data_IF_295270689826
#
_entry.id   IF_295270689826
#
_cell.length_a   1.000
_cell.length_b   1.000
_cell.length_c   1.000
_cell.angle_alpha   90.00
_cell.angle_beta   90.00
_cell.angle_gamma   90.00
#
_symmetry.space_group_name_H-M   'P 1'
#
loop_
_entity.id
_entity.type
_entity.pdbx_description
1 polymer ?
#
# COMPACT_ATOMS: atom_id res chain seq x y z
N UNK A 1 -41.73 7.46 -6.01
CA UNK A 1 -40.82 6.76 -6.44
C UNK A 1 -40.52 5.64 -5.82
N UNK A 2 -40.34 3.98 -5.05
CA UNK A 2 -40.54 3.50 -4.11
C UNK A 2 -39.27 3.56 -3.45
N UNK A 3 -38.98 4.28 -2.10
CA UNK A 3 -38.03 4.24 -1.72
C UNK A 3 -37.53 2.82 -0.84
N UNK A 4 -37.40 1.62 -1.59
CA UNK A 4 -37.44 0.04 -1.00
C UNK A 4 -35.74 -0.24 -1.20
N UNK A 5 -35.39 0.24 -0.56
CA UNK A 5 -33.47 -0.23 -0.41
C UNK A 5 -33.21 -1.89 -0.84
N UNK A 6 -32.48 -2.26 -1.39
CA UNK A 6 -32.17 -3.12 -2.18
C UNK A 6 -31.99 -4.03 -1.22
N UNK A 7 -32.29 -5.38 -1.46
CA UNK A 7 -32.15 -6.39 0.10
C UNK A 7 -30.82 -6.93 -0.20
N UNK A 8 -30.32 -6.66 0.93
CA UNK A 8 -28.75 -6.93 1.46
C UNK A 8 -28.84 -8.29 2.21
N UNK A 9 -27.75 -8.63 1.45
CA UNK A 9 -27.22 -10.00 1.72
C UNK A 9 -25.47 -10.13 2.12
N UNK A 10 -25.13 -10.84 3.25
CA UNK A 10 -23.82 -11.10 3.29
C UNK A 10 -22.74 -11.20 2.75
N UNK A 11 -23.36 -12.17 1.53
CA UNK A 11 -22.99 -12.90 0.26
C UNK A 11 -22.80 -11.43 -0.46
N UNK A 12 -22.97 -10.80 -0.61
CA UNK A 12 -22.92 -8.99 -1.25
C UNK A 12 -21.63 -9.11 -1.93
N UNK A 13 -20.61 -9.25 -0.48
CA UNK A 13 -19.43 -9.06 -0.86
C UNK A 13 -18.70 -9.92 -1.92
N UNK A 14 -19.39 -11.08 -2.11
CA UNK A 14 -18.83 -11.96 -3.35
C UNK A 14 -19.68 -11.88 -4.51
N UNK A 15 -21.11 -12.04 -4.22
CA UNK A 15 -22.21 -11.92 -5.42
C UNK A 15 -22.81 -10.86 -5.91
N UNK A 16 -21.89 -9.35 -5.42
CA UNK A 16 -22.33 -8.48 -6.18
C UNK A 16 -21.96 -8.04 -6.89
N UNK A 17 -22.78 -7.36 -8.25
CA UNK A 17 -21.60 -7.35 -9.31
C UNK A 17 -21.42 -5.87 -9.56
N UNK A 18 -22.22 -4.73 -9.20
CA UNK A 18 -21.62 -3.48 -8.91
C UNK A 18 -22.73 -2.79 -7.55
N UNK A 19 -22.12 -1.52 -7.68
CA UNK A 19 -22.90 -0.90 -6.08
C UNK A 19 -21.85 -0.81 -4.79
N UNK A 20 -22.56 -1.15 -3.28
CA UNK A 20 -21.58 -1.35 -2.57
C UNK A 20 -21.87 -2.00 -1.43
N UNK A 21 -20.52 -2.77 -1.38
CA UNK A 21 -20.96 -4.05 -0.23
C UNK A 21 -20.04 -4.20 0.96
N UNK A 22 -20.58 -4.10 1.74
CA UNK A 22 -19.86 -4.20 3.47
C UNK A 22 -18.48 -5.31 3.29
N UNK A 23 -17.58 -5.20 3.69
CA UNK A 23 -16.62 -6.17 3.23
C UNK A 23 -15.41 -5.72 4.48
N UNK A 24 -14.97 -6.92 4.95
CA UNK A 24 -13.25 -6.16 6.10
C UNK A 24 -12.28 -6.33 4.87
N UNK A 25 -10.76 -5.80 5.10
CA UNK A 25 -9.95 -5.87 4.41
C UNK A 25 -9.37 -7.27 3.51
N UNK A 26 -9.68 -8.39 4.67
CA UNK A 26 -9.57 -9.47 4.38
C UNK A 26 -10.61 -10.29 3.25
N UNK A 27 -11.45 -9.98 3.09
CA UNK A 27 -12.68 -10.49 2.19
C UNK A 27 -12.55 -9.36 1.11
N UNK A 28 -12.02 -8.24 0.59
CA UNK A 28 -11.22 -7.47 -0.35
C UNK A 28 -10.33 -8.03 -1.36
N UNK A 29 -9.13 -8.81 -0.57
CA UNK A 29 -8.15 -9.55 -0.94
C UNK A 29 -8.77 -10.59 -1.58
N UNK A 30 -9.98 -11.26 -1.28
CA UNK A 30 -10.85 -12.22 -1.83
C UNK A 30 -11.43 -11.80 -3.02
N UNK A 31 -11.76 -10.99 -2.63
CA UNK A 31 -12.93 -10.12 -3.95
C UNK A 31 -12.00 -9.32 -5.23
N UNK A 32 -10.77 -8.97 -4.46
CA UNK A 32 -10.18 -8.53 -5.54
C UNK A 32 -9.52 -9.23 -6.96
N UNK A 33 -9.05 -10.67 -7.09
CA UNK A 33 -8.98 -11.54 -8.50
C UNK A 33 -10.28 -11.86 -8.86
N UNK A 34 -11.76 -11.75 -7.95
CA UNK A 34 -12.95 -11.89 -8.76
C UNK A 34 -13.10 -10.89 -9.87
N UNK A 35 -12.92 -9.63 -9.17
CA UNK A 35 -12.96 -8.34 -10.17
C UNK A 35 -11.89 -8.26 -11.61
N UNK A 36 -10.61 -8.54 -10.80
CA UNK A 36 -9.86 -8.97 -12.26
C UNK A 36 -10.34 -10.09 -13.26
N UNK A 37 -10.89 -10.92 -12.54
CA UNK A 37 -11.06 -12.02 -14.06
C UNK A 37 -12.47 -11.58 -14.51
N UNK A 38 -13.66 -10.69 -13.90
CA UNK A 38 -14.89 -10.04 -14.77
C UNK A 38 -14.04 -9.00 -15.89
N UNK A 39 -12.77 -7.90 -15.58
CA UNK A 39 -12.09 -6.90 -16.22
C UNK A 39 -11.71 -8.15 -17.23
N UNK A 40 -11.19 -9.24 -17.66
CA UNK A 40 -10.38 -9.74 -18.23
C UNK A 40 -11.10 -10.77 -19.22
N UNK A 41 -12.43 -11.05 -18.93
CA UNK A 41 -13.49 -11.51 -19.81
C UNK A 41 -14.14 -10.28 -20.15
N UNK A 42 -14.24 -9.07 -20.02
CA UNK A 42 -15.28 -8.00 -20.24
C UNK A 42 -14.21 -7.63 -21.80
N UNK A 43 -12.51 -7.74 -21.41
CA UNK A 43 -11.87 -7.68 -22.46
C UNK A 43 -11.52 -8.87 -23.11
N UNK A 44 -12.38 -9.72 -23.69
CA UNK A 44 -11.92 -10.94 -24.29
C UNK A 44 -11.01 -11.97 -23.93
N UNK A 45 -10.18 -12.05 -22.79
CA UNK A 45 -8.58 -13.16 -22.37
C UNK A 45 -9.83 -13.88 -21.62
N UNK A 46 -9.22 -15.30 -21.83
CA UNK A 46 -9.26 -16.38 -21.16
C UNK A 46 -8.21 -16.69 -20.40
N UNK A 47 -8.24 -15.66 -18.86
CA UNK A 47 -6.98 -15.79 -18.23
C UNK A 47 -7.66 -16.68 -16.64
N UNK A 48 -6.66 -17.28 -15.71
CA UNK A 48 -7.41 -17.63 -14.89
C UNK A 48 -6.20 -16.90 -13.66
N UNK A 49 -6.86 -17.16 -12.55
CA UNK A 49 -6.24 -16.32 -11.00
C UNK A 49 -5.87 -17.52 -10.15
N UNK A 50 -4.29 -17.08 -9.63
CA UNK A 50 -4.00 -18.15 -8.65
C UNK A 50 -3.29 -17.28 -7.46
N UNK A 51 -3.59 -18.14 -6.18
CA UNK A 51 -3.54 -17.29 -5.10
C UNK A 51 -2.73 -18.19 -3.91
N UNK A 52 -1.84 -17.89 -3.36
CA UNK A 52 -0.87 -18.61 -2.87
C UNK A 52 0.46 -17.64 -1.67
N UNK A 53 0.46 -17.85 -0.55
CA UNK A 53 1.02 -17.37 0.15
C UNK A 53 1.20 -18.80 1.55
N UNK A 54 1.58 -17.87 2.84
CA UNK A 54 1.98 -18.26 4.09
C UNK A 54 1.09 -17.15 5.41
N UNK A 55 0.64 -17.96 6.07
CA UNK A 55 -0.25 -17.28 7.13
C UNK A 55 0.41 -16.38 7.89
N UNK A 56 0.25 -15.42 8.26
CA UNK A 56 1.13 -14.91 9.43
C UNK A 56 -0.17 -13.08 9.60
N UNK A 57 0.07 -12.70 11.12
CA UNK A 57 -0.68 -11.55 10.75
C UNK A 57 -0.50 -9.75 11.17
N UNK A 58 -0.82 -9.46 9.71
CA UNK A 58 -2.52 -9.57 10.18
C UNK A 58 -3.44 -10.31 8.60
N UNK A 59 -2.20 -11.22 8.24
CA UNK A 59 -3.35 -11.91 6.80
C UNK A 59 -2.98 -13.45 8.00
N UNK A 60 -3.48 -13.44 9.05
CA UNK A 60 -3.18 -15.08 8.87
C UNK A 60 -4.72 -15.62 9.29
N UNK A 61 -6.01 -14.78 8.97
CA UNK A 61 -6.73 -15.47 8.30
C UNK A 61 -7.40 -15.37 6.60
N UNK A 62 -6.16 -14.91 6.31
CA UNK A 62 -6.65 -15.34 4.85
C UNK A 62 -6.98 -16.63 3.97
N UNK A 63 -6.49 -17.18 4.42
CA UNK A 63 -6.32 -18.77 4.14
C UNK A 63 -8.12 -19.01 4.12
N UNK A 64 -8.73 -18.69 5.39
CA UNK A 64 -9.59 -19.08 5.65
C UNK A 64 -10.79 -18.84 4.93
N UNK A 65 -10.35 -17.19 5.04
CA UNK A 65 -11.60 -16.33 3.73
C UNK A 65 -11.80 -17.12 2.54
N UNK A 66 -10.11 -17.53 1.78
CA UNK A 66 -10.49 -17.90 0.40
C UNK A 66 -11.08 -19.48 0.62
N UNK A 67 -10.80 -20.40 1.56
CA UNK A 67 -11.63 -21.65 1.64
C UNK A 67 -12.75 -21.18 2.01
N UNK A 68 -12.97 -20.40 2.63
CA UNK A 68 -15.09 -20.19 2.13
C UNK A 68 -15.44 -19.65 0.73
N UNK A 69 -14.49 -18.44 0.95
CA UNK A 69 -15.54 -18.19 -0.71
C UNK A 69 -15.35 -19.63 -1.85
N UNK A 70 -14.27 -20.70 -1.68
CA UNK A 70 -14.31 -21.18 -2.94
C UNK A 70 -15.04 -21.90 -3.81
N UNK A 71 -16.27 -21.95 -3.55
CA UNK A 71 -17.75 -21.67 -4.77
C UNK A 71 -17.85 -20.45 -5.14
N UNK A 72 -17.59 -19.57 -4.75
CA UNK A 72 -17.47 -18.76 -5.86
C UNK A 72 -16.46 -18.30 -6.42
N UNK A 73 -14.95 -18.83 -6.40
CA UNK A 73 -13.89 -18.79 -6.99
C UNK A 73 -13.59 -19.45 -7.75
N UNK A 74 -13.81 -20.75 -7.95
CA UNK A 74 -14.07 -21.93 -8.70
C UNK A 74 -14.47 -22.03 -10.30
N UNK A 75 -15.42 -21.07 -10.39
CA UNK A 75 -16.38 -20.82 -11.35
C UNK A 75 -15.91 -19.84 -12.45
N UNK A 76 -14.86 -19.18 -11.74
CA UNK A 76 -14.16 -18.16 -11.97
C UNK A 76 -12.93 -18.54 -12.57
N UNK A 77 -12.47 -19.67 -12.57
CA UNK A 77 -11.10 -20.11 -12.76
C UNK A 77 -9.79 -19.62 -12.00
N UNK A 78 -10.18 -19.25 -10.80
CA UNK A 78 -9.54 -18.67 -8.83
C UNK A 78 -9.39 -19.94 -8.31
N UNK A 79 -7.68 -20.03 -8.55
CA UNK A 79 -7.65 -21.58 -7.57
C UNK A 79 -7.07 -20.55 -6.62
N UNK A 80 -7.62 -20.86 -5.18
CA UNK A 80 -6.62 -20.69 -3.91
C UNK A 80 -5.26 -21.80 -3.72
N UNK A 81 -4.77 -22.15 -3.11
CA UNK A 81 -3.84 -22.99 -2.76
C UNK A 81 -2.56 -22.30 -1.72
N UNK A 82 -2.81 -23.20 -0.39
CA UNK A 82 -2.25 -21.88 0.65
C UNK A 82 -0.45 -23.05 0.55
N UNK A 83 0.56 -22.08 0.53
CA UNK A 83 1.70 -22.15 0.94
C UNK A 83 2.25 -23.34 1.89
N UNK A 84 3.48 -23.79 1.91
CA UNK A 84 4.02 -24.25 2.92
C UNK A 84 4.65 -23.58 3.69
N UNK A 85 5.41 -22.16 2.80
CA UNK A 85 6.15 -21.41 3.44
C UNK A 85 5.94 -20.30 2.19
N UNK A 86 6.61 -19.04 2.56
CA UNK A 86 6.51 -17.83 1.94
C UNK A 86 7.51 -18.40 0.45
N UNK A 87 8.55 -18.82 0.63
CA UNK A 87 9.06 -19.20 -0.52
C UNK A 87 9.08 -19.90 -1.72
N UNK A 88 8.47 -21.33 -1.04
CA UNK A 88 7.29 -22.13 -2.12
C UNK A 88 6.09 -21.52 -2.83
N UNK A 89 5.74 -20.44 -2.11
CA UNK A 89 4.28 -19.72 -2.50
C UNK A 89 4.78 -18.83 -3.48
N UNK A 90 6.04 -18.53 -3.23
CA UNK A 90 6.60 -17.19 -4.22
C UNK A 90 6.99 -17.87 -5.84
N UNK A 91 7.13 -18.92 -5.39
CA UNK A 91 8.21 -20.10 -6.50
C UNK A 91 6.95 -20.38 -7.20
N UNK A 92 5.98 -20.41 -6.68
CA UNK A 92 4.54 -21.25 -7.54
C UNK A 92 3.88 -19.85 -8.09
N UNK A 93 4.20 -19.09 -7.64
CA UNK A 93 3.89 -17.56 -8.31
C UNK A 93 4.58 -16.97 -9.50
N UNK A 94 6.00 -17.26 -9.51
CA UNK A 94 6.61 -17.33 -10.19
C UNK A 94 6.64 -18.22 -11.24
N UNK A 95 6.08 -19.90 -11.39
CA UNK A 95 6.21 -20.88 -12.35
C UNK A 95 4.36 -20.13 -12.69
N UNK A 96 3.50 -19.54 -12.38
CA UNK A 96 2.45 -19.23 -13.23
C UNK A 96 2.60 -18.21 -14.25
N UNK A 97 3.59 -17.42 -14.32
CA UNK A 97 4.31 -16.33 -14.97
C UNK A 97 4.95 -17.12 -16.33
N UNK A 98 5.23 -18.11 -16.37
CA UNK A 98 5.95 -19.13 -16.98
C UNK A 98 5.20 -20.22 -17.67
N UNK A 99 3.76 -20.12 -17.57
CA UNK A 99 3.02 -21.03 -18.69
C UNK A 99 2.69 -20.97 -20.13
N UNK A 100 2.70 -19.51 -20.20
CA UNK A 100 2.82 -19.52 -21.49
C UNK A 100 3.82 -19.93 -22.58
N UNK A 101 4.81 -20.04 -21.63
CA UNK A 101 6.42 -20.74 -22.10
C UNK A 101 5.61 -21.75 -23.59
N UNK A 102 4.85 -22.74 -22.91
CA UNK A 102 4.24 -23.79 -23.45
C UNK A 102 3.31 -23.68 -24.60
N UNK A 103 3.72 -24.21 -25.87
CA UNK A 103 2.32 -23.43 -26.59
C UNK A 103 1.25 -24.45 -26.55
N UNK A 104 0.94 -25.50 -25.60
CA UNK A 104 -0.35 -26.01 -24.53
C UNK A 104 -1.10 -25.50 -23.77
N UNK A 105 -0.39 -24.10 -23.42
CA UNK A 105 -1.11 -23.51 -22.66
C UNK A 105 -2.63 -23.08 -22.53
N UNK A 106 -3.54 -23.04 -21.19
CA UNK A 106 -4.81 -23.36 -21.59
C UNK A 106 -5.58 -21.84 -21.07
N UNK A 107 -4.51 -20.69 -20.90
CA UNK A 107 -5.06 -19.85 -20.52
C UNK A 107 -4.20 -18.44 -20.91
N UNK A 108 -4.43 -17.79 -21.75
CA UNK A 108 -3.93 -16.42 -21.94
C UNK A 108 -2.84 -15.78 -20.95
N UNK A 109 -2.93 -16.02 -19.56
CA UNK A 109 -2.31 -15.50 -18.66
C UNK A 109 -2.99 -16.41 -17.80
N UNK A 110 -1.94 -16.15 -16.33
CA UNK A 110 -2.84 -16.51 -14.82
C UNK A 110 -2.22 -15.40 -14.15
N UNK A 111 -3.08 -14.13 -13.76
CA UNK A 111 -3.07 -13.24 -12.77
C UNK A 111 -2.80 -14.04 -11.26
N UNK A 112 -1.83 -13.46 -10.43
CA UNK A 112 -1.56 -14.16 -9.47
C UNK A 112 -1.32 -13.29 -8.39
N UNK A 113 -1.68 -14.00 -7.20
CA UNK A 113 -1.43 -12.87 -5.54
C UNK A 113 -0.56 -13.85 -5.15
N UNK A 114 1.11 -13.58 -4.31
CA UNK A 114 1.24 -13.89 -3.08
C UNK A 114 1.28 -12.85 -1.91
N UNK A 115 1.18 -13.52 -0.53
CA UNK A 115 0.74 -12.78 0.26
C UNK A 115 1.48 -13.56 1.86
N UNK A 116 1.95 -12.94 2.23
CA UNK A 116 2.69 -12.80 3.64
C UNK A 116 3.13 -11.74 4.35
N UNK A 117 3.44 -11.66 5.70
CA UNK A 117 3.94 -11.06 6.56
C UNK A 117 5.29 -10.74 6.46
N UNK A 118 5.61 -9.48 6.73
CA UNK A 118 7.15 -8.83 7.17
C UNK A 118 8.04 -9.50 6.82
N UNK A 119 8.45 -10.65 8.03
CA UNK A 119 9.47 -11.50 8.12
C UNK A 119 9.62 -12.45 6.16
N UNK A 120 8.40 -12.30 6.09
CA UNK A 120 8.06 -13.61 4.87
C UNK A 120 8.91 -12.56 4.05
N UNK A 121 8.33 -11.41 3.64
CA UNK A 121 8.83 -10.82 2.77
C UNK A 121 10.69 -10.57 2.50
N UNK A 122 11.06 -10.82 4.07
CA UNK A 122 12.85 -10.31 4.68
C UNK A 122 12.80 -12.35 4.20
N UNK A 123 12.41 -12.96 4.58
CA UNK A 123 12.47 -14.52 3.78
C UNK A 123 12.72 -14.65 2.26
N UNK A 124 11.82 -13.94 1.70
CA UNK A 124 11.60 -14.52 0.33
C UNK A 124 12.36 -13.64 -0.58
N UNK A 125 13.27 -12.87 -0.44
CA UNK A 125 13.41 -11.74 -1.35
C UNK A 125 14.58 -12.64 -2.07
N UNK A 126 15.11 -13.67 -1.91
CA UNK A 126 15.81 -14.17 -3.03
C UNK A 126 14.72 -14.38 -4.53
N UNK A 127 13.95 -15.16 -4.16
CA UNK A 127 12.69 -15.42 -5.23
C UNK A 127 11.99 -14.38 -5.89
N UNK A 128 11.80 -13.51 -5.01
CA UNK A 128 11.40 -12.03 -5.62
C UNK A 128 12.09 -10.99 -6.70
N UNK A 129 13.80 -11.43 -6.11
CA UNK A 129 14.62 -11.30 -7.48
C UNK A 129 14.85 -11.56 -8.47
N UNK A 130 14.69 -12.81 -8.35
CA UNK A 130 14.39 -13.60 -9.14
C UNK A 130 13.60 -13.58 -10.30
N UNK A 131 12.69 -13.42 -9.74
CA UNK A 131 10.85 -13.21 -10.62
C UNK A 131 10.16 -11.45 -11.21
N UNK A 132 10.89 -11.18 -10.10
CA UNK A 132 10.97 -9.70 -10.67
C UNK A 132 12.21 -9.23 -12.01
N UNK A 133 13.25 -9.77 -12.12
CA UNK A 133 14.20 -9.76 -12.97
C UNK A 133 13.50 -10.51 -14.32
N UNK A 134 13.12 -11.62 -14.11
CA UNK A 134 12.65 -11.99 -15.30
C UNK A 134 11.32 -11.77 -15.73
N UNK A 135 10.19 -10.97 -14.80
CA UNK A 135 9.22 -10.04 -14.94
C UNK A 135 7.56 -11.35 -15.05
N UNK A 136 7.22 -10.92 -15.49
CA UNK A 136 5.27 -11.26 -15.64
C UNK A 136 5.33 -11.55 -16.66
N UNK A 137 4.13 -12.55 -16.97
CA UNK A 137 3.62 -12.54 -18.32
C UNK A 137 2.22 -11.64 -19.03
N UNK A 138 2.42 -11.41 -20.39
CA UNK A 138 1.63 -10.11 -20.60
C UNK A 138 0.04 -10.21 -20.16
N UNK A 139 -0.22 -11.32 -19.98
CA UNK A 139 -1.55 -11.09 -19.24
C UNK A 139 -1.71 -11.80 -18.51
N UNK A 140 -0.84 -12.14 -17.56
CA UNK A 140 -0.43 -12.54 -16.24
C UNK A 140 -0.73 -11.54 -15.13
N UNK A 141 0.41 -11.02 -14.75
CA UNK A 141 0.41 -9.89 -13.79
C UNK A 141 0.30 -10.78 -11.93
N UNK A 142 1.28 -9.66 -11.62
CA UNK A 142 1.75 -10.16 -9.80
C UNK A 142 1.49 -9.49 -8.89
N UNK A 143 0.72 -9.48 -8.14
CA UNK A 143 0.61 -8.69 -7.13
C UNK A 143 1.17 -9.50 -5.55
N UNK A 144 2.12 -8.90 -4.84
CA UNK A 144 2.75 -9.18 -3.58
C UNK A 144 2.13 -8.16 -2.78
N UNK A 145 1.23 -8.85 -1.92
CA UNK A 145 0.79 -8.29 -0.83
C UNK A 145 1.57 -8.39 0.71
N UNK A 146 1.64 -7.55 1.16
CA UNK A 146 3.23 -7.50 2.43
C UNK A 146 1.84 -7.02 3.26
N UNK A 147 2.00 -8.07 4.58
CA UNK A 147 1.36 -7.56 5.90
C UNK A 147 2.19 -6.90 6.49
N UNK A 148 2.33 -5.42 6.61
CA UNK A 148 2.76 -4.84 8.13
C UNK A 148 1.86 -4.49 8.99
N UNK A 149 2.33 -4.59 10.32
CA UNK A 149 2.36 -4.37 11.64
C UNK A 149 3.32 -3.32 12.29
N UNK A 150 2.42 -1.85 12.36
CA UNK A 150 3.96 -1.15 12.82
C UNK A 150 4.17 -0.89 14.12
N UNK A 151 3.05 -1.21 15.21
CA UNK A 151 2.85 -1.22 16.75
C UNK A 151 3.53 -2.58 17.37
N UNK A 152 3.16 -3.69 16.33
CA UNK A 152 3.55 -4.99 16.36
C UNK A 152 2.54 -5.47 17.57
N UNK A 153 1.17 -5.29 17.47
CA UNK A 153 0.47 -5.56 18.28
C UNK A 153 0.28 -7.23 18.58
N UNK A 154 0.72 -7.67 17.32
CA UNK A 154 0.37 -9.18 16.80
C UNK A 154 1.63 -9.88 15.92
N UNK A 155 3.12 -9.35 16.04
CA UNK A 155 4.22 -9.59 15.71
C UNK A 155 5.47 -9.06 16.77
N UNK A 156 6.70 -10.23 16.72
CA UNK A 156 7.24 -10.44 17.34
C UNK A 156 8.31 -8.70 16.79
N UNK A 157 8.31 -8.14 15.65
CA UNK A 157 8.90 -7.14 15.98
C UNK A 157 7.93 -6.01 15.23
N UNK A 158 8.38 -4.63 14.93
CA UNK A 158 7.59 -3.62 14.38
C UNK A 158 8.10 -3.74 12.86
N UNK A 159 7.68 -4.21 11.77
CA UNK A 159 8.00 -4.14 10.50
C UNK A 159 7.74 -3.01 8.94
N UNK A 160 8.40 -2.76 8.55
CA UNK A 160 8.61 -1.65 7.08
C UNK A 160 8.75 -2.42 6.07
N UNK A 161 7.86 -2.81 4.98
CA UNK A 161 8.41 -3.71 3.71
C UNK A 161 8.61 -2.86 2.85
N UNK A 162 8.13 -1.74 3.13
CA UNK A 162 9.00 -0.91 1.74
C UNK A 162 10.25 -0.58 1.04
N UNK A 163 11.27 -0.64 2.22
CA UNK A 163 12.69 -0.93 2.12
C UNK A 163 13.31 -2.13 1.33
N UNK A 164 12.56 -2.78 1.41
CA UNK A 164 12.92 -4.37 0.93
C UNK A 164 12.66 -4.54 -0.61
N UNK A 165 11.45 -3.75 -1.00
CA UNK A 165 10.59 -3.79 -2.35
C UNK A 165 11.66 -2.77 -3.16
N UNK A 166 11.84 -2.14 -2.40
CA UNK A 166 12.88 -1.11 -3.25
C UNK A 166 14.13 -1.55 -3.50
N UNK A 167 14.58 -2.72 -2.87
CA UNK A 167 16.05 -3.39 -3.03
C UNK A 167 15.78 -4.58 -3.82
N UNK A 168 14.34 -4.65 -3.99
CA UNK A 168 13.99 -6.36 -4.62
C UNK A 168 13.61 -5.37 -6.26
N UNK A 169 13.70 -3.90 -6.43
CA UNK A 169 13.17 -3.30 -7.58
C UNK A 169 11.59 -3.25 -7.93
N UNK A 170 10.83 -3.44 -6.70
CA UNK A 170 9.83 -3.72 -7.21
C UNK A 170 8.95 -2.58 -7.19
N UNK A 171 8.23 -1.99 -7.80
CA UNK A 171 6.68 -0.86 -7.49
C UNK A 171 5.71 -1.19 -6.65
N UNK A 172 5.79 -0.41 -5.33
CA UNK A 172 5.42 -0.30 -4.24
C UNK A 172 4.27 0.30 -4.31
N UNK A 173 2.85 -0.20 -4.23
CA UNK A 173 1.40 0.46 -3.69
C UNK A 173 1.12 0.22 -2.72
N UNK A 174 0.89 1.50 -2.12
CA UNK A 174 0.53 2.01 -0.35
C UNK A 174 -1.16 2.15 -0.81
N UNK A 175 -2.11 1.86 -0.35
CA UNK A 175 -3.56 1.87 -0.33
C UNK A 175 -4.01 2.69 1.22
N UNK A 176 -4.45 3.45 1.40
CA UNK A 176 -5.03 4.09 2.48
C UNK A 176 -6.23 3.00 3.32
N UNK A 177 -6.94 2.35 2.48
CA UNK A 177 -8.56 1.68 3.03
C UNK A 177 -8.37 0.65 2.04
N UNK A 178 -9.94 -0.33 2.18
CA UNK A 178 -10.59 -0.74 1.76
C UNK A 178 -11.07 -0.65 0.32
N UNK A 179 -11.43 0.47 0.35
CA UNK A 179 -11.70 0.66 -0.94
C UNK A 179 -10.79 1.08 -1.87
N UNK A 180 -9.52 1.17 -1.73
CA UNK A 180 -8.31 1.18 -2.44
C UNK A 180 -7.82 -0.19 -2.40
N UNK A 181 -8.02 -1.28 -1.38
CA UNK A 181 -8.01 -2.04 -2.02
C UNK A 181 -7.95 -2.65 -2.83
N UNK A 182 -9.36 -2.75 -3.60
CA UNK A 182 -10.07 -3.00 -4.79
C UNK A 182 -9.43 -2.17 -5.15
N UNK A 183 -9.21 -0.47 -5.80
CA UNK A 183 -8.76 0.47 -6.26
C UNK A 183 -7.19 -0.16 -7.00
N UNK A 184 -6.21 0.14 -5.76
CA UNK A 184 -4.63 0.10 -6.23
C UNK A 184 -4.58 -1.58 -6.91
N UNK A 185 -5.30 -2.44 -5.84
CA UNK A 185 -5.29 -3.97 -6.70
C UNK A 185 -5.53 -4.08 -7.94
N UNK A 186 -6.52 -3.46 -8.42
CA UNK A 186 -6.40 -3.41 -9.84
C UNK A 186 -5.68 -2.93 -11.05
N UNK A 187 -5.08 -1.71 -10.47
CA UNK A 187 -3.68 -1.18 -11.04
C UNK A 187 -3.07 -1.83 -10.83
N UNK A 188 -2.60 -2.64 -9.62
CA UNK A 188 -1.28 -3.50 -9.65
C UNK A 188 -1.20 -4.47 -10.87
N UNK A 189 -2.61 -5.27 -10.73
CA UNK A 189 -2.28 -6.17 -12.01
C UNK A 189 -1.80 -5.36 -13.58
N UNK A 190 -3.06 -4.61 -13.57
CA UNK A 190 -2.58 -3.83 -14.80
C UNK A 190 -1.10 -2.76 -14.92
N UNK A 191 -0.85 -2.60 -13.84
CA UNK A 191 0.86 -2.06 -14.16
C UNK A 191 1.82 -3.04 -13.68
N UNK A 192 1.61 -4.77 -13.55
CA UNK A 192 2.52 -5.54 -13.01
C UNK A 192 2.61 -6.37 -14.83
N UNK A 193 1.30 -6.12 -15.61
CA UNK A 193 1.44 -6.79 -17.15
C UNK A 193 1.80 -5.39 -18.07
N UNK A 194 1.65 -4.19 -17.69
CA UNK A 194 2.36 -3.21 -18.79
C UNK A 194 4.32 -3.45 -18.32
N UNK A 195 4.08 -3.15 -17.24
CA UNK A 195 6.14 -2.91 -17.09
C UNK A 195 6.39 -4.02 -16.71
N UNK A 196 6.16 -5.66 -16.94
CA UNK A 196 6.64 -6.45 -16.58
C UNK A 196 7.32 -6.90 -15.15
N UNK A 197 6.96 -6.20 -14.13
CA UNK A 197 7.31 -6.01 -12.91
C UNK A 197 6.65 -6.28 -11.99
N UNK A 198 6.55 -7.18 -11.07
CA UNK A 198 6.18 -7.65 -9.93
C UNK A 198 5.94 -6.47 -8.98
N UNK A 199 4.59 -6.32 -8.50
CA UNK A 199 4.38 -5.02 -8.21
C UNK A 199 3.31 -5.22 -6.60
N UNK A 200 4.55 -4.84 -5.57
CA UNK A 200 4.66 -4.79 -4.36
C UNK A 200 3.12 -4.26 -3.51
N UNK A 201 2.38 -4.92 -2.60
CA UNK A 201 1.21 -3.86 -2.52
C UNK A 201 1.23 -4.25 -0.91
N UNK A 202 1.19 -2.71 0.38
CA UNK A 202 1.53 -2.47 1.67
C UNK A 202 0.24 -2.95 1.90
N UNK A 203 -0.11 -4.38 2.50
CA UNK A 203 -1.34 -4.29 3.65
C UNK A 203 -1.36 -4.01 4.72
N UNK A 204 -1.27 -2.10 5.79
CA UNK A 204 -1.40 -2.10 7.22
C UNK A 204 -2.17 -3.33 8.26
N UNK A 205 -1.89 -3.67 9.27
CA UNK A 205 -3.07 -4.26 10.28
C UNK A 205 -4.06 -3.33 10.58
N UNK A 206 -4.01 -2.13 10.76
CA UNK A 206 -5.24 -1.36 10.40
C UNK A 206 -6.37 -1.27 9.54
N UNK A 207 -5.73 -1.92 8.26
CA UNK A 207 -6.79 -1.93 6.94
C UNK A 207 -7.05 -3.14 7.18
N UNK A 208 -6.38 -3.92 7.36
CA UNK A 208 -6.51 -5.41 6.72
C UNK A 208 -7.65 -6.07 7.98
N UNK A 209 -7.84 -5.18 9.61
CA UNK A 209 -8.09 -5.80 10.41
C UNK A 209 -9.78 -4.92 10.65
N UNK A 210 -9.64 -3.86 9.72
CA UNK A 210 -11.18 -3.19 9.90
C UNK A 210 -12.06 -3.61 8.66
N UNK A 211 -13.28 -2.84 8.84
CA UNK A 211 -14.64 -3.10 7.72
C UNK A 211 -15.26 -2.02 7.23
N UNK A 212 -15.82 -1.96 5.60
CA UNK A 212 -16.21 -0.54 5.40
C UNK A 212 -17.26 -1.07 4.29
N UNK A 213 -18.35 -0.20 3.85
CA UNK A 213 -18.91 -0.28 2.78
C UNK A 213 -18.32 0.46 1.36
N UNK A 214 -18.03 -0.35 0.70
CA UNK A 214 -17.14 -0.08 -0.64
C UNK A 214 -17.61 0.01 -1.90
N UNK A 215 -17.30 0.90 -2.50
CA UNK A 215 -18.11 -0.42 -4.24
C UNK A 215 -17.10 -1.01 -4.84
N UNK A 216 -17.80 -2.14 -5.28
CA UNK A 216 -17.20 -3.08 -6.04
C UNK A 216 -17.85 -3.22 -7.51
N UNK A 217 -17.98 -2.59 -8.56
CA UNK A 217 -18.06 -2.16 -9.41
C UNK A 217 -16.38 -2.53 -9.92
N UNK A 218 -16.50 -3.54 -10.46
CA UNK A 218 -15.07 -3.66 -11.19
C UNK A 218 -14.50 -2.90 -12.72
N UNK A 219 -15.64 -2.23 -13.20
CA UNK A 219 -15.24 -1.40 -13.94
C UNK A 219 -15.03 -0.14 -13.57
N UNK A 220 -15.59 0.83 -12.68
CA UNK A 220 -14.88 1.98 -11.84
C UNK A 220 -13.69 2.65 -11.89
N UNK A 221 -12.91 1.67 -11.90
CA UNK A 221 -11.33 1.72 -12.39
C UNK A 221 -10.63 1.71 -13.62
N UNK A 222 -10.31 2.88 -14.13
CA UNK A 222 -9.77 2.83 -14.85
C UNK A 222 -8.31 2.63 -15.18
N UNK A 223 -7.73 1.79 -15.95
CA UNK A 223 -6.21 1.57 -16.19
C UNK A 223 -6.18 1.35 -17.70
N UNK A 224 -5.40 2.71 -17.59
CA UNK A 224 -4.69 3.18 -18.68
C UNK A 224 -3.35 2.81 -18.87
N UNK A 225 -3.20 2.45 -20.34
CA UNK A 225 -1.84 1.81 -20.67
C UNK A 225 -1.28 2.82 -21.69
N UNK A 226 0.32 3.22 -21.08
CA UNK A 226 1.21 4.58 -21.89
C UNK A 226 1.07 3.96 -23.39
N UNK A 227 0.82 4.94 -23.93
CA UNK A 227 1.18 4.97 -25.75
C UNK A 227 2.82 4.89 -25.79
N UNK A 228 3.54 4.68 -27.43
CA UNK A 228 4.42 4.64 -27.77
C UNK A 228 5.11 5.99 -27.31
N UNK A 229 4.22 6.75 -27.64
CA UNK A 229 4.74 8.36 -27.38
C UNK A 229 4.78 9.12 -25.96
N UNK A 230 4.39 8.52 -24.85
CA UNK A 230 4.29 8.40 -23.75
C UNK A 230 5.38 7.78 -23.25
N UNK A 231 5.70 6.74 -23.38
CA UNK A 231 7.23 5.82 -23.14
C UNK A 231 7.52 4.60 -24.38
N UNK A 232 8.30 5.04 -25.28
CA UNK A 232 8.65 4.02 -26.18
C UNK A 232 9.08 2.48 -25.21
N UNK A 233 8.44 1.32 -26.34
CA UNK A 233 8.63 0.12 -25.14
C UNK A 233 9.81 -0.46 -26.08
N UNK A 234 10.88 -1.36 -25.54
CA UNK A 234 11.90 -1.52 -26.25
C UNK A 234 11.18 -2.95 -27.55
N UNK A 235 12.02 -3.34 -28.46
CA UNK A 235 11.44 -3.94 -29.63
C UNK A 235 11.25 -5.69 -29.33
N UNK A 236 11.83 -5.88 -28.17
CA UNK A 236 11.05 -7.17 -27.60
C UNK A 236 10.21 -7.22 -26.38
N UNK A 237 9.91 -6.09 -26.03
CA UNK A 237 8.93 -5.67 -24.94
C UNK A 237 9.30 -6.26 -23.82
N UNK A 238 8.95 -5.74 -22.38
CA UNK A 238 8.96 -6.12 -20.97
C UNK A 238 8.70 -7.21 -20.29
N UNK A 239 7.95 -7.71 -20.96
CA UNK A 239 7.62 -8.84 -19.92
C UNK A 239 8.70 -10.37 -20.14
N UNK A 240 8.06 -11.33 -19.18
CA UNK A 240 8.75 -12.71 -19.24
C UNK A 240 9.03 -13.46 -20.27
N UNK A 241 10.53 -14.01 -20.88
CA UNK A 241 10.65 -14.63 -21.83
C UNK A 241 11.85 -15.39 -21.45
N UNK A 242 11.61 -16.49 -22.62
CA UNK A 242 12.82 -17.70 -22.19
C UNK A 242 13.90 -17.95 -23.97
N UNK A 243 15.02 -18.44 -23.84
CA UNK A 243 15.79 -17.90 -22.70
C UNK A 243 16.72 -16.18 -22.85
N UNK A 244 16.35 -15.72 -21.44
CA UNK A 244 17.57 -14.46 -21.20
C UNK A 244 18.32 -14.60 -20.81
N UNK A 245 19.68 -14.17 -21.07
CA UNK A 245 20.63 -13.68 -19.59
C UNK A 245 20.69 -12.99 -18.58
N UNK A 246 21.17 -13.41 -17.42
CA UNK A 246 20.96 -12.36 -16.17
C UNK A 246 20.98 -10.92 -16.37
N UNK A 247 21.98 -10.34 -16.78
CA UNK A 247 22.44 -9.09 -17.40
C UNK A 247 21.60 -9.01 -18.31
N UNK A 248 20.96 -9.41 -19.12
CA UNK A 248 20.07 -8.89 -20.10
C UNK A 248 18.70 -8.50 -19.59
N UNK A 249 18.21 -9.16 -18.52
CA UNK A 249 16.73 -9.46 -17.73
C UNK A 249 17.36 -8.36 -16.49
N UNK A 250 18.55 -8.13 -16.18
CA UNK A 250 19.13 -6.55 -15.23
C UNK A 250 18.87 -5.16 -15.74
N UNK A 251 19.25 -5.53 -17.35
CA UNK A 251 19.30 -4.52 -18.16
C UNK A 251 17.97 -3.74 -17.93
N UNK A 252 17.05 -4.63 -18.23
CA UNK A 252 15.65 -4.60 -18.95
C UNK A 252 14.76 -4.05 -17.70
N UNK A 253 15.23 -4.85 -16.51
CA UNK A 253 14.34 -3.80 -15.35
C UNK A 253 15.36 -2.40 -14.54
N UNK A 254 16.27 -2.68 -14.91
CA UNK A 254 16.42 -0.82 -14.48
C UNK A 254 16.37 0.26 -15.43
N UNK A 255 16.82 -0.44 -17.18
CA UNK A 255 16.13 1.16 -18.26
C UNK A 255 15.00 0.79 -18.53
N UNK A 256 14.21 -0.12 -18.23
CA UNK A 256 13.06 0.05 -18.90
C UNK A 256 11.71 -0.36 -18.22
N UNK A 257 11.88 -1.45 -17.41
CA UNK A 257 10.52 -1.77 -16.58
C UNK A 257 10.13 -0.99 -15.50
N UNK A 258 11.17 -0.06 -14.31
CA UNK A 258 11.07 0.54 -13.31
C UNK A 258 10.70 2.06 -14.52
N UNK A 259 11.17 2.80 -15.44
CA UNK A 259 10.56 3.86 -15.97
C UNK A 259 8.82 3.43 -16.69
N UNK A 260 9.03 2.03 -17.17
CA UNK A 260 7.21 1.78 -17.78
C UNK A 260 6.53 2.24 -16.32
N UNK A 261 7.24 1.41 -15.13
CA UNK A 261 5.62 2.07 -14.31
C UNK A 261 6.01 3.12 -13.62
N UNK A 262 7.26 4.21 -13.97
CA UNK A 262 6.68 5.19 -13.72
C UNK A 262 5.73 6.07 -14.90
N UNK A 263 5.88 5.60 -16.07
CA UNK A 263 4.97 6.88 -17.07
C UNK A 263 3.14 5.68 -16.87
N UNK A 264 2.80 4.89 -16.19
CA UNK A 264 1.97 4.30 -16.33
C UNK A 264 1.39 5.10 -14.95
N UNK A 265 2.15 5.22 -13.48
CA UNK A 265 1.65 5.87 -12.43
C UNK A 265 1.40 7.05 -12.79
N UNK A 266 2.13 7.87 -13.75
CA UNK A 266 1.86 9.06 -13.93
C UNK A 266 0.34 9.38 -14.84
N UNK A 267 0.27 8.22 -15.85
CA UNK A 267 -1.14 8.28 -16.73
C UNK A 267 -2.14 8.16 -16.18
N UNK A 268 -1.79 7.71 -14.69
CA UNK A 268 -3.48 6.70 -14.09
C UNK A 268 -3.24 7.76 -13.00
N UNK A 269 -2.58 8.87 -12.96
CA UNK A 269 -2.89 9.87 -11.28
C UNK A 269 -2.84 8.81 -10.44
N UNK A 270 -1.91 7.61 -10.08
CA UNK A 270 -2.08 7.40 -8.88
C UNK A 270 -1.48 7.74 -7.77
N UNK A 271 -0.77 9.02 -8.04
CA UNK A 271 -0.03 10.07 -6.94
C UNK A 271 -0.68 11.63 -7.33
N UNK A 272 -1.65 12.12 -6.61
CA UNK A 272 -2.65 13.09 -6.59
C UNK A 272 -2.72 14.49 -5.51
N UNK A 273 -2.92 15.23 -6.35
CA UNK A 273 -2.99 16.62 -5.48
C UNK A 273 -4.61 16.49 -4.54
N UNK A 274 -4.91 16.51 -3.74
CA UNK A 274 -6.25 15.88 -2.73
C UNK A 274 -6.90 17.68 -2.59
N UNK A 275 -5.65 18.82 -2.49
CA UNK A 275 -6.19 19.73 -1.79
C UNK A 275 -4.96 20.41 -2.78
N UNK A 276 -5.69 21.91 -3.23
CA UNK A 276 -4.80 22.55 -3.86
C UNK A 276 -5.25 23.91 -3.10
N UNK A 277 -4.15 24.90 -3.80
CA UNK A 277 -4.14 26.33 -2.72
C UNK A 277 -3.55 27.05 -4.45
N UNK A 278 -4.47 27.70 -4.96
CA UNK A 278 -3.84 29.33 -5.79
C UNK A 278 -2.59 30.33 -4.79
N UNK A 279 -2.37 30.15 -3.64
CA UNK A 279 -1.44 30.79 -3.07
C UNK A 279 -0.74 29.97 -1.87
N UNK A 280 -0.65 28.79 -2.47
CA UNK A 280 0.15 27.74 -1.51
C UNK A 280 1.91 27.85 -1.29
N UNK A 281 1.71 27.56 0.29
CA UNK A 281 2.68 27.71 1.11
C UNK A 281 2.91 26.68 1.81
N UNK A 282 2.64 25.83 1.80
CA UNK A 282 2.82 24.47 3.05
C UNK A 282 1.91 23.45 1.96
N UNK A 283 2.99 22.25 1.82
CA UNK A 283 2.62 21.38 1.04
C UNK A 283 2.31 20.49 2.34
N UNK A 284 1.60 19.66 1.96
CA UNK A 284 1.72 17.85 3.08
C UNK A 284 1.74 17.13 1.90
N UNK A 285 2.87 16.32 2.34
CA UNK A 285 3.16 14.85 1.36
C UNK A 285 3.06 13.64 2.19
N UNK A 286 1.84 12.32 2.12
CA UNK A 286 1.48 11.46 2.70
C UNK A 286 1.30 10.09 1.59
N UNK A 287 1.05 8.99 2.38
CA UNK A 287 0.55 8.22 1.74
C UNK A 287 -0.61 6.68 2.38
N UNK A 288 -0.28 5.90 1.80
CA UNK A 288 -1.26 4.85 3.11
C UNK A 288 -2.16 5.57 3.68
N UNK A 289 -2.31 4.63 4.94
CA UNK A 289 -3.19 5.15 6.11
C UNK A 289 -2.78 6.53 7.03
N UNK A 290 -1.53 6.87 6.98
CA UNK A 290 -1.44 8.21 7.11
C UNK A 290 -1.93 9.14 6.42
N UNK A 291 -2.47 8.74 5.47
CA UNK A 291 -3.58 9.85 4.70
C UNK A 291 -4.52 10.12 5.08
N UNK A 292 -4.94 9.07 5.39
CA UNK A 292 -6.33 9.23 6.83
C UNK A 292 -6.40 9.75 8.02
N UNK A 293 -5.02 9.99 8.24
CA UNK A 293 -5.00 10.42 9.93
C UNK A 293 -4.44 12.23 9.86
N UNK A 294 -4.11 12.33 8.58
CA UNK A 294 -3.43 13.47 7.88
C UNK A 294 -5.03 13.98 7.37
N UNK A 295 -5.98 13.48 7.03
CA UNK A 295 -7.17 14.08 6.77
C UNK A 295 -7.88 14.16 8.38
N UNK A 296 -7.93 13.36 9.17
CA UNK A 296 -8.35 13.04 11.21
C UNK A 296 -7.56 14.60 11.16
N UNK A 297 -6.73 14.67 10.98
CA UNK A 297 -5.70 16.12 11.68
C UNK A 297 -6.28 17.12 11.57
N UNK A 298 -6.22 17.34 10.38
CA UNK A 298 -6.65 18.66 9.17
C UNK A 298 -8.10 19.06 10.46
N UNK A 299 -9.32 17.80 9.96
CA UNK A 299 -11.01 17.87 11.20
C UNK A 299 -10.90 18.72 12.18
N UNK A 300 -9.89 17.84 13.12
CA UNK A 300 -9.56 17.94 13.90
C UNK A 300 -9.45 19.14 14.80
N UNK A 301 -8.72 19.97 13.72
CA UNK A 301 -8.24 21.67 13.67
C UNK A 301 -8.94 22.10 13.03
N UNK A 302 -10.20 21.85 12.62
CA UNK A 302 -11.30 22.34 11.78
C UNK A 302 -10.80 23.34 10.69
N UNK A 303 -9.90 22.25 9.89
CA UNK A 303 -9.64 22.78 8.32
C UNK A 303 -9.90 22.00 7.57
N UNK A 304 -11.38 22.62 6.68
CA UNK A 304 -11.77 21.76 5.62
C UNK A 304 -10.71 22.11 4.81
N UNK A 305 -11.00 21.36 3.19
CA UNK A 305 -10.64 21.63 1.90
C UNK A 305 -10.99 22.98 1.76
N UNK A 306 -11.82 23.88 1.71
CA UNK A 306 -11.99 25.16 1.43
C UNK A 306 -11.07 25.83 2.52
N UNK A 307 -11.08 25.86 3.79
CA UNK A 307 -9.94 26.37 4.44
C UNK A 307 -8.28 26.02 4.18
N UNK A 308 -8.46 24.81 3.86
CA UNK A 308 -7.06 24.46 3.57
C UNK A 308 -6.14 25.16 2.41
N UNK A 309 -7.08 25.33 1.45
CA UNK A 309 -7.27 26.16 0.50
C UNK A 309 -7.35 27.27 0.70
N UNK A 310 -7.52 28.43 1.33
CA UNK A 310 -7.75 29.71 1.54
C UNK A 310 -6.20 29.78 2.55
N UNK A 311 -5.94 29.19 3.33
CA UNK A 311 -4.79 29.27 4.08
C UNK A 311 -3.77 29.34 3.80
N UNK A 312 -3.45 28.41 2.40
CA UNK A 312 -1.96 28.94 1.38
C UNK A 312 -1.74 26.95 1.91
N UNK A 313 -2.86 25.72 2.22
CA UNK A 313 -2.33 24.66 2.13
C UNK A 313 -2.45 23.58 1.02
N UNK A 314 -1.87 22.84 0.43
CA UNK A 314 -1.79 21.49 -0.43
C UNK A 314 -1.43 20.25 0.11
N UNK A 315 -2.42 19.58 -0.75
CA UNK A 315 -2.12 18.11 0.17
C UNK A 315 -2.11 16.92 -1.17
N UNK A 316 -0.81 16.52 -1.07
CA UNK A 316 -0.42 15.49 -2.14
C UNK A 316 -0.24 14.07 -1.24
N UNK A 317 -1.21 13.04 -2.33
CA UNK A 317 -1.40 11.57 -1.41
C UNK A 317 -0.83 10.65 -2.78
N UNK A 318 0.43 9.88 -1.80
CA UNK A 318 1.23 9.43 -3.01
C UNK A 318 0.71 7.62 -2.76
N UNK A 319 -0.35 7.23 -4.45
CA UNK A 319 -0.55 6.27 -4.10
C UNK A 319 0.50 4.99 -4.46
N UNK A 320 1.46 5.24 -5.58
CA UNK A 320 2.89 4.61 -5.92
C UNK A 320 3.84 4.95 -5.45
N UNK A 321 4.20 4.54 -3.96
CA UNK A 321 5.42 5.08 -2.65
C UNK A 321 6.76 5.01 -3.51
N UNK A 322 7.06 3.71 -4.18
CA UNK A 322 7.96 3.19 -4.79
C UNK A 322 8.29 3.39 -6.62
N UNK A 323 8.70 3.63 -7.38
CA UNK A 323 9.87 4.96 -7.23
C UNK A 323 8.80 5.79 -7.32
N UNK A 324 9.58 6.95 -6.69
CA UNK A 324 8.51 8.12 -7.00
C UNK A 324 8.44 8.90 -8.07
N UNK A 325 7.43 9.51 -8.69
CA UNK A 325 7.30 10.32 -9.91
C UNK A 325 7.64 11.36 -9.62
N UNK A 326 8.75 11.75 -10.44
CA UNK A 326 9.32 12.95 -10.35
C UNK A 326 8.25 14.39 -11.23
N UNK A 327 7.84 13.77 -11.92
CA UNK A 327 6.93 15.55 -12.52
C UNK A 327 6.06 16.33 -11.77
N UNK A 328 4.67 14.92 -11.32
CA UNK A 328 3.75 15.00 -10.55
C UNK A 328 3.98 15.69 -8.77
N UNK A 329 4.86 15.18 -8.31
CA UNK A 329 6.04 15.67 -7.45
C UNK A 329 6.81 17.17 -7.41
N UNK A 330 7.66 17.35 -8.88
CA UNK A 330 7.75 18.55 -9.09
C UNK A 330 7.03 19.85 -8.69
N UNK A 331 5.84 19.40 -9.95
CA UNK A 331 4.31 20.07 -9.88
C UNK A 331 3.92 20.39 -8.87
N UNK A 332 3.63 19.93 -7.60
CA UNK A 332 3.39 19.43 -6.76
C UNK A 332 4.14 20.43 -5.78
N UNK A 333 5.35 20.21 -5.88
CA UNK A 333 6.07 21.62 -5.04
C UNK A 333 6.37 22.65 -5.74
N UNK A 334 5.55 23.55 -6.91
CA UNK A 334 5.76 24.45 -7.54
C UNK A 334 5.12 25.58 -6.47
N UNK A 335 5.87 26.79 -6.20
CA UNK A 335 5.07 27.76 -5.40
C UNK A 335 5.28 27.40 -3.39
N UNK A 336 5.73 26.37 -3.43
CA UNK A 336 5.94 26.13 -1.82
C UNK A 336 6.52 26.55 -1.33
N UNK A 337 7.06 27.26 -0.28
CA UNK A 337 7.88 27.41 0.67
C UNK A 337 8.50 26.33 1.65
N UNK A 338 7.72 25.33 2.13
CA UNK A 338 7.60 23.93 2.26
C UNK A 338 6.99 23.21 2.61
N UNK A 339 7.62 21.87 1.92
CA UNK A 339 6.62 20.18 2.50
C UNK A 339 6.77 19.86 3.25
N UNK A 340 5.70 19.33 4.06
CA UNK A 340 5.63 18.35 5.30
C UNK A 340 5.54 17.26 5.00
N UNK A 341 6.35 16.26 4.79
CA UNK A 341 6.08 14.31 4.82
C UNK A 341 5.46 14.27 5.88
N UNK A 342 4.56 13.16 6.00
CA UNK A 342 3.96 12.67 7.01
C UNK A 342 3.40 11.13 6.10
N UNK A 343 4.15 10.22 6.87
CA UNK A 343 4.88 9.08 6.19
C UNK A 343 4.73 7.91 7.71
N UNK A 344 4.60 6.57 7.52
CA UNK A 344 4.50 5.73 8.52
C UNK A 344 6.08 5.19 9.12
N UNK A 345 6.39 4.92 10.03
CA UNK A 345 8.01 4.65 10.33
C UNK A 345 9.65 5.06 9.86
N UNK A 346 10.21 4.52 9.06
CA UNK A 346 11.13 5.28 8.81
C UNK A 346 10.65 5.85 7.30
N UNK A 347 11.50 7.22 7.25
CA UNK A 347 11.45 8.42 6.21
C UNK A 347 12.03 7.30 4.59
N UNK A 348 10.63 7.00 3.92
CA UNK A 348 10.95 6.49 2.50
C UNK A 348 10.62 7.52 1.17
N UNK A 349 9.10 8.56 1.33
CA UNK A 349 8.90 8.75 0.88
C UNK A 349 9.87 10.64 0.88
N UNK A 350 10.02 10.79 1.98
CA UNK A 350 11.68 12.02 1.94
C UNK A 350 12.51 11.92 1.74
N UNK A 351 13.17 10.92 1.74
CA UNK A 351 14.35 10.75 0.97
C UNK A 351 13.99 11.07 -0.35
N UNK A 352 13.26 10.02 -1.19
CA UNK A 352 13.33 10.46 -2.89
C UNK A 352 12.46 12.01 -3.40
N UNK A 353 12.16 12.30 -2.54
CA UNK A 353 10.98 13.54 -2.01
C UNK A 353 12.48 14.89 -2.49
N UNK A 354 13.53 14.63 -1.57
CA UNK A 354 15.19 15.37 -1.14
C UNK A 354 15.57 15.39 -3.06
N UNK A 355 15.63 13.92 -3.32
CA UNK A 355 16.51 13.20 -4.57
C UNK A 355 15.53 14.03 -5.95
N UNK A 356 14.60 13.96 -5.66
CA UNK A 356 13.74 14.53 -6.70
C UNK A 356 14.32 16.47 -7.07
N UNK A 357 14.04 17.15 -6.16
CA UNK A 357 13.76 18.17 -6.04
C UNK A 357 15.30 19.04 -5.61
N UNK A 358 16.61 18.12 -5.07
CA UNK A 358 17.97 18.41 -4.45
C UNK A 358 18.55 19.46 -6.28
N UNK A 359 18.38 17.97 -6.98
CA UNK A 359 19.20 18.83 -8.43
C UNK A 359 18.41 19.84 -9.27
N UNK A 360 17.02 19.88 -8.82
CA UNK A 360 16.12 21.10 -9.73
C UNK A 360 16.30 22.24 -9.17
N UNK A 361 15.37 22.95 -9.98
CA UNK A 361 15.71 24.79 -9.99
C UNK A 361 16.03 25.62 -8.12
N UNK A 362 16.99 26.12 -7.78
CA UNK A 362 16.83 26.93 -6.91
C UNK A 362 15.90 27.60 -6.22
N UNK A 363 15.39 28.62 -7.58
CA UNK A 363 14.39 29.33 -7.24
C UNK A 363 12.90 28.63 -7.04
N UNK A 364 13.05 27.71 -7.22
CA UNK A 364 11.13 26.76 -7.02
C UNK A 364 11.40 25.70 -6.02
N UNK A 365 12.84 25.51 -5.53
CA UNK A 365 12.68 24.59 -4.21
C UNK A 365 12.75 24.73 -3.07
N UNK A 366 11.10 24.10 -2.34
CA UNK A 366 11.15 23.92 -0.90
C UNK A 366 11.53 23.64 -0.24
N UNK A 367 11.81 23.79 1.19
CA UNK A 367 12.32 23.57 1.82
C UNK A 367 11.41 21.77 2.40
N UNK A 368 12.19 20.66 2.76
CA UNK A 368 11.45 19.62 2.93
C UNK A 368 12.08 18.92 4.18
N UNK A 369 10.88 18.80 4.92
CA UNK A 369 10.85 18.56 6.11
C UNK A 369 9.65 17.05 6.50
N UNK A 370 10.34 16.63 7.47
CA UNK A 370 8.70 15.24 7.66
C UNK A 370 9.62 14.83 9.18
N UNK A 371 10.33 13.83 9.05
CA UNK A 371 10.42 13.35 11.05
C UNK A 371 11.30 14.18 11.86
N UNK A 372 12.23 15.39 11.46
CA UNK A 372 12.82 16.29 11.75
C UNK A 372 12.40 17.44 11.19
N UNK A 373 12.71 18.69 12.12
CA UNK A 373 12.43 20.05 11.17
C UNK A 373 13.52 20.47 10.87
N UNK A 374 14.92 20.71 11.05
CA UNK A 374 15.71 21.75 10.73
C UNK A 374 17.37 21.20 10.24
N UNK A 375 17.61 19.60 10.99
CA UNK A 375 18.67 18.97 10.60
C UNK A 375 18.36 17.63 10.30
N UNK A 376 19.70 17.36 9.77
CA UNK A 376 19.34 16.08 8.89
C UNK A 376 19.29 14.59 10.15
N UNK A 377 19.19 13.52 9.20
CA UNK A 377 18.59 12.44 10.51
C UNK A 377 20.08 11.54 11.15
N UNK A 378 20.82 11.98 10.69
CA UNK A 378 22.50 11.52 11.39
C UNK A 378 22.78 12.75 11.66
N UNK A 379 22.40 13.60 12.17
CA UNK A 379 23.15 14.61 12.57
C UNK A 379 23.65 15.01 14.43
N UNK A 380 24.37 15.28 14.95
CA UNK A 380 24.00 14.95 15.94
C UNK A 380 25.05 16.70 16.76
N UNK A 381 24.43 16.69 17.73
CA UNK A 381 23.34 16.36 18.44
C UNK A 381 21.73 16.69 17.47
N UNK A 382 21.09 15.43 17.62
CA UNK A 382 19.81 15.75 16.58
C UNK A 382 18.93 16.82 17.12
N UNK A 383 18.11 17.26 16.84
CA UNK A 383 16.51 17.51 16.94
C UNK A 383 15.58 17.15 17.39
N UNK A 384 14.62 17.25 18.36
CA UNK A 384 13.18 16.45 19.11
C UNK A 384 12.88 16.15 17.30
N UNK A 385 12.13 14.73 17.69
CA UNK A 385 11.21 13.98 16.71
C UNK A 385 10.23 15.02 16.29
N UNK A 386 9.65 15.42 14.93
CA UNK A 386 8.87 16.29 14.42
C UNK A 386 7.59 14.86 14.59
N UNK A 387 7.89 13.87 13.62
CA UNK A 387 6.97 12.77 13.35
C UNK A 387 7.88 11.74 14.39
N UNK A 388 7.77 10.59 14.82
CA UNK A 388 8.85 9.64 15.13
C UNK A 388 8.48 8.71 14.15
N UNK A 389 9.95 8.43 14.09
CA UNK A 389 10.31 6.97 12.77
C UNK A 389 9.70 5.57 14.14
N UNK A 390 9.56 5.28 15.20
CA UNK A 390 9.17 4.52 15.86
C UNK A 390 7.64 4.49 16.35
N UNK A 391 6.84 2.93 16.30
CA UNK A 391 5.95 3.26 16.46
C UNK A 391 4.65 3.83 15.21
N UNK A 392 3.26 3.64 15.93
CA UNK A 392 2.76 4.53 14.96
C UNK A 392 2.76 6.26 15.01
N UNK A 393 1.96 6.64 13.92
CA UNK A 393 1.63 7.99 13.94
C UNK A 393 0.32 8.21 14.50
N UNK A 394 -0.19 9.10 15.41
CA UNK A 394 -1.32 9.62 16.01
C UNK A 394 -1.71 10.60 14.84
N UNK A 395 -3.10 10.54 14.64
CA UNK A 395 -3.61 11.78 14.50
C UNK A 395 -3.48 13.01 15.18
N UNK A 396 -2.79 12.75 16.64
CA UNK A 396 -3.33 13.92 17.65
C UNK A 396 -1.62 14.81 17.29
N UNK A 397 -0.78 13.51 16.99
CA UNK A 397 0.88 13.92 17.06
C UNK A 397 0.77 15.02 15.57
N UNK A 398 0.34 14.19 14.61
CA UNK A 398 -0.19 14.77 13.51
C UNK A 398 -0.55 16.37 13.28
N UNK A 399 -1.73 16.46 14.18
CA UNK A 399 -2.15 17.66 14.35
C UNK A 399 -1.51 18.65 14.86
N UNK A 400 -0.43 18.29 15.92
CA UNK A 400 0.50 19.17 16.18
C UNK A 400 1.36 19.31 15.13
N UNK A 401 1.78 18.79 14.37
CA UNK A 401 2.87 19.09 13.64
C UNK A 401 2.35 19.73 12.65
N UNK A 402 1.26 19.70 12.11
CA UNK A 402 0.92 20.45 11.01
C UNK A 402 0.24 21.94 12.13
N UNK A 403 0.07 22.32 12.91
CA UNK A 403 -0.25 22.87 13.41
C UNK A 403 1.03 23.90 13.69
N UNK A 404 1.84 23.42 14.33
CA UNK A 404 3.03 24.53 14.33
C UNK A 404 3.64 24.28 13.22
N UNK A 405 3.86 23.66 11.97
CA UNK A 405 3.84 24.26 10.62
C UNK A 405 3.05 25.78 10.09
N UNK A 406 1.85 25.28 10.30
CA UNK A 406 1.10 26.56 9.92
C UNK A 406 1.05 28.33 10.91
N UNK A 407 1.58 27.38 11.80
CA UNK A 407 1.39 28.59 12.83
C UNK A 407 2.11 30.26 12.42
N UNK A 408 2.99 30.26 11.51
CA UNK A 408 3.82 30.68 10.80
C UNK A 408 3.03 32.26 10.35
N UNK A 409 2.34 31.38 9.17
CA UNK A 409 0.90 32.09 8.21
C UNK A 409 -0.52 31.75 8.89
N UNK A 410 -0.79 31.27 9.97
CA UNK A 410 -2.36 31.26 10.24
C UNK A 410 -2.43 30.49 11.08
N UNK A 411 -3.57 31.04 12.62
CA UNK A 411 -3.90 30.24 13.57
C UNK A 411 -5.53 30.85 13.56
N UNK A 412 -5.97 29.84 14.87
CA UNK A 412 -7.80 30.33 14.68
C UNK A 412 -7.87 29.69 16.31
N UNK A 413 -9.36 30.08 16.93
CA UNK A 413 -9.28 29.94 18.27
C UNK A 413 -9.71 28.40 18.35
N UNK A 414 -10.10 27.76 17.05
CA UNK A 414 -9.94 26.19 17.13
C UNK A 414 -8.93 25.09 17.14
N UNK A 415 -8.11 26.13 16.77
CA UNK A 415 -6.51 25.26 16.42
C UNK A 415 -5.88 25.40 17.78
N UNK A 416 -6.02 26.62 18.46
CA UNK A 416 -5.58 26.23 19.99
C UNK A 416 -6.41 25.52 20.82
N UNK A 417 -7.82 25.81 20.78
CA UNK A 417 -8.56 24.94 21.91
C UNK A 417 -7.95 23.33 21.39
N UNK A 418 -8.02 22.77 20.40
CA UNK A 418 -7.37 21.61 19.75
C UNK A 418 -5.94 21.21 20.45
N UNK A 419 -4.85 21.70 20.14
CA UNK A 419 -3.76 22.14 21.10
C UNK A 419 -3.73 21.60 22.29
N UNK A 420 -4.03 23.10 22.89
CA UNK A 420 -4.84 22.53 24.78
C UNK A 420 -5.03 21.22 25.30
N UNK A 421 -6.31 20.85 24.18
CA UNK A 421 -6.81 19.86 24.73
C UNK A 421 -5.69 18.66 24.34
N UNK A 422 -5.12 18.20 23.32
CA UNK A 422 -3.69 17.40 23.26
C UNK A 422 -3.00 17.19 24.64
N UNK A 423 -2.78 18.38 24.56
CA UNK A 423 -1.48 18.95 25.32
C UNK A 423 -1.87 18.19 26.82
N UNK A 424 -3.25 18.18 26.91
CA UNK A 424 -3.83 18.43 28.28
C UNK A 424 -4.13 16.65 28.56
N UNK A 425 -4.21 16.46 27.49
CA UNK A 425 -4.33 14.38 27.32
C UNK A 425 -3.35 13.97 27.73
N UNK A 426 -2.29 14.36 26.85
CA UNK A 426 -0.79 13.89 26.74
C UNK A 426 -0.51 14.18 28.63
N UNK A 427 -0.42 14.61 28.65
CA UNK A 427 0.22 15.32 30.26
C UNK A 427 -0.67 14.00 31.31
N UNK A 428 -1.80 14.01 30.71
CA UNK A 428 -3.27 12.72 31.75
C UNK A 428 -2.27 11.35 31.41
N UNK A 429 -1.65 11.30 30.28
CA UNK A 429 -1.39 9.71 30.16
C UNK A 429 0.25 9.70 30.79
N UNK A 430 0.90 10.71 30.54
CA UNK A 430 2.24 10.45 31.36
C UNK A 430 2.41 10.35 32.53
N UNK A 431 1.25 10.57 33.21
CA UNK A 431 1.19 9.87 35.05
C UNK A 431 1.04 8.46 35.26
N UNK A 432 1.97 7.84 36.13
CA UNK A 432 1.69 6.27 36.10
C UNK A 432 0.22 5.70 36.36
N UNK A 433 0.07 5.01 35.86
CA UNK A 433 -1.09 4.21 35.78
C UNK A 433 -0.82 2.76 36.68
N UNK A 434 -1.18 2.42 37.10
CA UNK A 434 -1.29 0.91 38.11
C UNK A 434 -2.05 -0.37 36.75
N UNK A 435 -0.68 -0.46 35.34
CA UNK A 435 -1.18 -1.60 35.05
C UNK A 435 -1.26 -2.74 35.28
N UNK A 436 -2.18 -3.53 35.23
CA UNK A 436 -2.79 -4.82 35.29
C UNK A 436 -1.85 -4.95 34.44
N UNK A 437 -0.81 -6.06 34.93
CA UNK A 437 -0.08 -6.84 33.88
C UNK A 437 -0.97 -7.85 33.06
N UNK A 438 -1.15 -7.71 31.27
CA UNK A 438 -1.70 -9.06 30.97
C UNK A 438 -0.61 -9.74 30.66
N UNK A 439 -0.99 -10.61 31.36
CA UNK A 439 -0.17 -12.76 31.24
C UNK A 439 -0.39 -12.76 29.53
N UNK A 440 0.61 -13.38 29.23
CA UNK A 440 0.60 -14.34 27.64
C UNK A 440 -0.33 -15.31 27.63
N UNK A 441 -1.52 -15.42 26.94
CA UNK A 441 -2.42 -16.49 27.66
C UNK A 441 -2.91 -17.08 25.96
N UNK A 442 -2.88 -17.87 25.28
CA UNK A 442 -3.62 -18.87 24.33
C UNK A 442 -5.00 -18.38 24.80
N UNK A 443 -5.92 -17.84 23.49
CA UNK A 443 -7.02 -17.90 23.38
C UNK A 443 -7.76 -18.77 23.78
N UNK A 444 -9.18 -18.40 24.46
CA UNK A 444 -9.89 -19.83 25.44
C UNK A 444 -10.03 -20.91 24.49
N UNK A 445 -10.04 -21.19 23.02
CA UNK A 445 -10.32 -22.34 21.91
C UNK A 445 -9.10 -22.63 21.31
N UNK A 446 -7.94 -22.00 21.75
CA UNK A 446 -6.68 -22.45 20.87
C UNK A 446 -6.18 -23.98 21.40
N UNK A 447 -6.27 -24.60 20.46
CA UNK A 447 -5.88 -26.27 21.16
C UNK A 447 -4.32 -26.30 21.42
N UNK A 448 -4.09 -25.25 21.59
CA UNK A 448 -2.62 -25.09 22.27
C UNK A 448 -2.77 -25.31 24.01
N UNK A 449 -3.77 -24.81 24.25
CA UNK A 449 -4.33 -24.62 25.80
C UNK A 449 -4.48 -25.84 26.30
N UNK A 450 -4.70 -27.23 26.26
CA UNK A 450 -4.35 -28.33 26.10
C UNK A 450 -2.99 -28.89 25.66
N UNK A 451 -2.10 -28.90 24.55
CA UNK A 451 -0.56 -29.00 24.76
C UNK A 451 0.30 -28.69 25.38
N UNK A 452 -0.07 -27.88 26.27
CA UNK A 452 0.73 -27.40 27.65
C UNK A 452 0.71 -27.99 28.90
N UNK A 453 -0.63 -28.79 28.98
CA UNK A 453 -0.56 -29.58 30.23
C UNK A 453 0.30 -30.79 29.85
N UNK A 454 1.65 -30.22 30.72
CA UNK A 454 2.61 -31.44 30.81
C UNK A 454 2.28 -32.85 31.71
N UNK A 455 2.32 -34.24 31.50
CA UNK A 455 2.33 -34.62 32.38
C UNK A 455 2.55 -35.06 33.52
N UNK A 456 1.59 -35.58 34.53
CA UNK A 456 2.11 -35.59 35.95
C UNK A 456 3.26 -36.21 36.46
N UNK A 457 4.46 -35.60 36.64
CA UNK A 457 5.80 -36.24 36.84
C UNK A 457 6.82 -35.54 35.52
N UNK A 458 6.28 -35.19 34.80
CA UNK A 458 7.49 -34.10 33.65
C UNK A 458 8.22 -33.40 34.57
N UNK A 459 9.78 -33.56 34.56
CA UNK A 459 10.79 -32.29 34.51
C UNK A 459 10.97 -31.94 33.38
#
# INVERSE_FOLDING_TARGET
MSNTMPPVSLDDKYTLKTGRAWMTGIQALVRLPMMQKMRDEAAGLNTAGFVTGYRGSPLGNVDQEFWKAKKYLEPMQIRFQAGLNEDLAATSVWGTQQVNLDPNAKFDGVFSIWYGKGPGVDRTGDVFRHANAAGTSKHGGVLVIAGDDHAAKSSTLPHQTEHVFKGLMMPVLAPAGIQEYLEYGLHGFALSRYSGCWVAFKALTDTVETSSSVNVDPFQVQTLIPTAADFPLPEDGLNLRWPDPPLVQEKRLLHHKLYAALAYCRLNQLNRTIIDSPNAKLGIITSGKSYLDVRQALDDLGIDEAKAAAIGLRLYKVGMVWPLEAEGVRKFAEGLDEILVIEEKRQFLEYQLKEELYNWKDEVRPRVIGKFDDKGEWALPHSEWLLPAAGELTPAMIARAIAGRIARFYTSDRIKARLAFIEAKEAALAKPRLSIQRVPHYCSGCPHNSSTKVPEGSR
#
